data_IF_911113755513
#
_entry.id   IF_911113755513
#
_cell.length_a   1.000
_cell.length_b   1.000
_cell.length_c   1.000
_cell.angle_alpha   90.00
_cell.angle_beta   90.00
_cell.angle_gamma   90.00
#
_symmetry.space_group_name_H-M   'P 1'
#
loop_
_entity.id
_entity.type
_entity.pdbx_description
1 polymer ?
#
# COMPACT_ATOMS: atom_id res chain seq x y z
N UNK A 1 -18.72 30.31 38.87
CA UNK A 1 -19.47 29.37 38.17
C UNK A 1 -18.66 29.12 36.76
N UNK A 2 -17.95 27.87 36.69
CA UNK A 2 -17.19 27.30 35.62
C UNK A 2 -17.83 27.33 34.35
N UNK A 3 -17.48 27.90 33.38
CA UNK A 3 -18.15 27.40 32.04
C UNK A 3 -17.31 25.77 31.13
N UNK A 4 -18.32 25.34 31.37
CA UNK A 4 -18.13 23.71 30.79
C UNK A 4 -17.40 23.47 29.18
N UNK A 5 -15.91 23.32 29.43
CA UNK A 5 -15.25 23.35 27.85
C UNK A 5 -15.68 22.13 27.44
N UNK A 6 -16.42 22.23 26.25
CA UNK A 6 -16.77 20.94 25.31
C UNK A 6 -15.44 20.27 24.84
N UNK A 7 -14.96 19.54 25.50
CA UNK A 7 -13.59 18.71 25.05
C UNK A 7 -14.49 18.17 23.18
N UNK A 8 -13.95 18.49 22.14
CA UNK A 8 -13.68 18.72 21.04
C UNK A 8 -12.60 17.11 21.21
N UNK A 9 -13.95 16.28 21.12
CA UNK A 9 -12.61 14.96 20.30
C UNK A 9 -12.78 14.85 19.05
N UNK A 10 -11.67 15.35 18.30
CA UNK A 10 -11.59 15.18 16.88
C UNK A 10 -11.05 14.10 16.96
N UNK A 11 -12.23 12.60 16.14
CA UNK A 11 -12.22 11.66 15.83
C UNK A 11 -11.30 11.39 14.82
N UNK A 12 -10.16 10.28 15.08
CA UNK A 12 -9.20 10.32 13.84
C UNK A 12 -10.20 10.00 11.98
N UNK A 13 -9.94 11.10 11.67
CA UNK A 13 -10.71 10.59 10.56
C UNK A 13 -10.13 9.41 9.72
N UNK A 14 -11.42 8.29 9.31
CA UNK A 14 -11.56 7.01 8.86
C UNK A 14 -10.48 7.18 7.71
N UNK A 15 -9.07 6.74 7.36
CA UNK A 15 -8.71 7.03 6.25
C UNK A 15 -8.71 5.76 5.29
N UNK A 16 -9.93 5.07 5.41
CA UNK A 16 -9.90 3.64 4.73
C UNK A 16 -11.36 3.16 5.27
N UNK A 17 -12.53 2.61 4.26
CA UNK A 17 -13.75 1.96 4.86
C UNK A 17 -13.18 0.87 5.48
N UNK A 18 -14.39 0.44 6.06
CA UNK A 18 -14.16 -1.01 7.22
C UNK A 18 -14.16 -2.01 5.98
N UNK A 19 -15.10 -1.62 4.70
CA UNK A 19 -15.55 -2.61 3.88
C UNK A 19 -13.92 -3.20 3.01
N UNK A 20 -13.35 -1.67 2.71
CA UNK A 20 -12.15 -2.06 2.05
C UNK A 20 -10.67 -2.60 2.90
N UNK A 21 -11.13 -2.67 3.93
CA UNK A 21 -9.89 -3.21 5.06
C UNK A 21 -10.83 -4.98 5.27
N UNK A 22 -11.65 -5.11 5.19
CA UNK A 22 -12.40 -6.36 5.59
C UNK A 22 -12.29 -7.39 4.19
N UNK A 23 -12.91 -6.75 2.63
CA UNK A 23 -12.33 -7.24 1.77
C UNK A 23 -10.80 -7.47 1.25
N UNK A 24 -9.94 -6.31 1.87
CA UNK A 24 -8.28 -6.38 1.73
C UNK A 24 -8.01 -8.02 2.61
N UNK A 25 -8.66 -7.85 3.90
CA UNK A 25 -8.08 -8.81 4.56
C UNK A 25 -8.37 -10.41 4.63
N UNK A 26 -9.24 -10.44 4.01
CA UNK A 26 -10.13 -11.87 3.08
C UNK A 26 -9.96 -12.22 2.04
N UNK A 27 -9.08 -11.03 1.23
CA UNK A 27 -8.53 -11.82 0.10
C UNK A 27 -9.29 -11.49 -1.22
N UNK A 28 -10.83 -10.86 -1.29
CA UNK A 28 -11.71 -10.23 -2.22
C UNK A 28 -12.23 -9.25 -2.40
N UNK A 29 -10.67 -8.57 -2.19
CA UNK A 29 -10.79 -7.05 -2.96
C UNK A 29 -10.45 -6.89 -4.02
N UNK A 30 -11.31 -6.58 -5.32
CA UNK A 30 -11.05 -6.82 -7.09
C UNK A 30 -10.28 -6.09 -7.21
N UNK A 31 -10.28 -4.28 -6.06
CA UNK A 31 -8.55 -3.80 -7.16
C UNK A 31 -7.84 -3.15 -5.53
N UNK A 32 -6.86 -4.46 -5.58
CA UNK A 32 -6.31 -3.87 -4.44
C UNK A 32 -5.21 -2.66 -4.18
N UNK A 33 -4.99 -2.20 -5.71
CA UNK A 33 -4.38 -1.17 -5.93
C UNK A 33 -4.90 0.45 -5.79
N UNK A 34 -6.80 0.49 -5.92
CA UNK A 34 -7.80 1.10 -5.70
C UNK A 34 -7.03 1.31 -3.78
N UNK A 35 -6.51 0.35 -3.08
CA UNK A 35 -6.72 0.71 -1.76
C UNK A 35 -5.42 1.06 -1.28
N UNK A 36 -4.46 -0.27 -1.54
CA UNK A 36 -3.04 -0.29 -0.98
C UNK A 36 -1.80 0.96 -1.59
N UNK A 37 -0.91 0.70 -1.04
CA UNK A 37 -0.05 1.53 -1.44
C UNK A 37 -0.40 2.91 -0.82
N UNK A 38 0.20 3.88 -1.77
CA UNK A 38 0.47 5.70 -1.29
C UNK A 38 -0.58 6.27 -1.79
N UNK A 39 -1.49 6.85 -1.35
CA UNK A 39 -2.65 7.87 -2.41
C UNK A 39 -2.93 8.86 -1.89
N UNK A 40 -3.67 10.32 -1.98
CA UNK A 40 -3.97 11.78 -1.79
C UNK A 40 -4.54 11.38 -1.33
N UNK A 41 -4.75 11.81 0.09
CA UNK A 41 -6.31 11.73 0.92
C UNK A 41 -5.87 13.04 1.97
N UNK A 42 -6.99 13.36 2.84
CA UNK A 42 -7.06 14.03 4.25
C UNK A 42 -5.87 15.48 3.43
N UNK A 43 -6.31 15.91 2.93
CA UNK A 43 -5.05 17.02 2.39
C UNK A 43 -3.58 16.60 2.37
N UNK A 44 -3.24 15.67 2.47
CA UNK A 44 -2.13 14.52 2.17
C UNK A 44 -1.81 13.59 1.45
N UNK A 45 -0.88 13.44 1.98
CA UNK A 45 -0.15 11.52 1.19
C UNK A 45 -0.76 10.32 2.67
N UNK A 46 -1.27 9.29 1.89
CA UNK A 46 -1.49 8.38 3.50
C UNK A 46 -1.06 7.00 2.42
N UNK A 47 -0.21 6.02 3.48
CA UNK A 47 0.77 4.88 2.78
C UNK A 47 -1.09 3.66 3.81
N UNK A 48 -0.92 2.67 2.73
CA UNK A 48 -2.24 1.85 3.50
C UNK A 48 -1.38 0.62 2.92
N UNK A 49 -1.23 -0.64 3.50
CA UNK A 49 -0.49 -1.91 3.94
C UNK A 49 -0.79 -2.79 4.67
N UNK A 50 -0.94 -3.77 4.20
CA UNK A 50 -1.33 -5.66 4.55
C UNK A 50 0.17 -6.11 5.04
N UNK A 51 0.27 -6.34 6.19
CA UNK A 51 1.32 -6.86 6.76
C UNK A 51 1.37 -8.19 7.79
N UNK A 52 0.76 -8.75 7.60
CA UNK A 52 0.37 -10.02 8.43
C UNK A 52 1.39 -10.85 8.84
N UNK A 53 0.98 -10.49 10.35
CA UNK A 53 1.95 -10.40 12.00
C UNK A 53 2.60 -9.57 12.17
N UNK A 54 2.46 -8.37 11.99
CA UNK A 54 2.80 -7.03 12.44
C UNK A 54 1.87 -6.75 13.26
N UNK A 55 2.74 -5.85 14.08
CA UNK A 55 1.54 -5.35 15.19
C UNK A 55 1.78 -3.90 15.08
N UNK A 56 2.92 -3.44 15.21
CA UNK A 56 3.55 -1.61 14.42
C UNK A 56 4.27 -1.84 13.22
N UNK A 57 3.79 -0.72 12.45
CA UNK A 57 4.25 -0.24 11.41
C UNK A 57 4.99 0.85 11.12
N UNK A 58 6.13 1.50 10.57
CA UNK A 58 6.39 2.72 10.23
C UNK A 58 6.80 2.67 8.57
N UNK A 59 6.33 3.86 8.31
CA UNK A 59 7.12 3.78 6.80
C UNK A 59 8.05 4.89 6.71
N UNK A 60 9.29 4.22 5.81
CA UNK A 60 10.59 4.72 5.61
C UNK A 60 10.72 4.98 3.89
N UNK A 61 11.58 6.33 3.63
CA UNK A 61 12.02 6.36 2.28
C UNK A 61 12.98 5.23 2.09
N UNK A 62 13.00 4.63 0.31
CA UNK A 62 13.93 3.58 0.30
C UNK A 62 15.74 4.32 0.52
N UNK A 63 15.86 5.33 1.32
CA UNK A 63 16.79 6.19 1.73
C UNK A 63 16.83 5.89 3.05
N UNK A 64 15.98 5.30 3.57
CA UNK A 64 16.15 5.25 5.15
C UNK A 64 15.65 5.84 6.17
N UNK A 65 14.99 7.32 5.38
CA UNK A 65 14.35 8.14 6.51
C UNK A 65 13.01 7.72 6.84
N UNK A 66 12.55 8.18 8.04
CA UNK A 66 11.04 7.88 8.28
C UNK A 66 10.38 8.85 7.83
N UNK A 67 9.16 8.52 7.01
CA UNK A 67 8.13 9.03 6.66
C UNK A 67 6.88 8.94 7.13
N UNK A 68 6.24 8.33 7.96
CA UNK A 68 5.04 8.45 8.77
C UNK A 68 5.31 7.20 9.55
N UNK A 69 4.56 7.30 10.97
CA UNK A 69 3.99 5.95 11.62
C UNK A 69 2.61 5.26 11.25
N UNK A 70 2.48 4.04 10.93
CA UNK A 70 1.11 3.72 10.27
C UNK A 70 0.47 3.34 11.54
N UNK A 71 -1.06 3.67 11.60
CA UNK A 71 -2.14 2.99 12.72
C UNK A 71 -2.60 1.84 12.17
N UNK A 72 -2.37 0.69 13.28
CA UNK A 72 -3.27 -0.92 12.93
C UNK A 72 -4.13 -0.88 13.13
N UNK A 73 -5.21 -0.71 12.32
CA UNK A 73 -6.88 -0.35 11.74
C UNK A 73 -6.92 -2.14 11.86
N UNK A 74 -6.89 -3.21 11.87
CA UNK A 74 -7.12 -4.48 11.70
C UNK A 74 -5.94 -5.53 12.35
N UNK A 75 -6.47 -6.59 13.35
CA UNK A 75 -5.42 -7.22 13.69
C UNK A 75 -5.03 -8.33 13.09
N UNK A 76 -5.75 -8.74 12.18
CA UNK A 76 -4.82 -9.50 10.48
C UNK A 76 -3.79 -8.35 9.82
N UNK A 77 -3.41 -7.50 10.37
CA UNK A 77 -2.36 -6.88 9.70
C UNK A 77 -2.35 -5.48 9.00
N UNK A 78 -3.79 -5.37 8.75
CA UNK A 78 -3.56 -3.64 7.85
C UNK A 78 -3.63 -2.38 8.73
N UNK A 79 -2.75 -1.55 8.29
CA UNK A 79 -2.33 -0.53 8.42
C UNK A 79 -2.70 0.55 7.89
N UNK A 80 -3.40 2.12 8.14
CA UNK A 80 -3.28 2.89 7.31
C UNK A 80 -2.52 4.17 8.23
N UNK A 81 -1.80 5.30 7.27
CA UNK A 81 -1.58 6.87 8.00
C UNK A 81 -1.39 7.58 7.41
N UNK A 82 -1.09 8.55 7.55
CA UNK A 82 -0.39 10.11 6.86
C UNK A 82 0.80 10.15 6.68
N UNK A 83 0.99 10.52 5.34
CA UNK A 83 3.00 10.52 5.63
C UNK A 83 3.63 12.10 5.39
N UNK A 84 4.58 12.24 6.22
CA UNK A 84 5.16 13.49 6.34
C UNK A 84 6.02 13.69 4.70
N UNK A 85 5.81 12.71 3.74
CA UNK A 85 6.20 13.12 2.10
C UNK A 85 5.46 14.16 1.81
N UNK A 86 5.54 15.02 0.89
CA UNK A 86 5.12 15.94 0.03
C UNK A 86 4.76 15.26 -1.50
N UNK A 87 6.02 14.83 -2.08
CA UNK A 87 5.77 13.83 -3.40
C UNK A 87 5.46 11.83 -3.02
N UNK A 88 4.54 11.57 -4.07
CA UNK A 88 4.52 10.00 -4.04
C UNK A 88 6.15 9.68 -4.24
N UNK A 89 6.14 8.00 -4.12
CA UNK A 89 7.65 7.70 -4.27
C UNK A 89 7.98 6.71 -3.52
N UNK A 90 8.46 5.38 -3.99
CA UNK A 90 8.52 4.10 -3.58
C UNK A 90 8.90 3.93 -2.10
N UNK A 91 8.28 2.96 -1.14
CA UNK A 91 8.38 3.04 0.56
C UNK A 91 8.41 1.89 0.73
N UNK A 92 9.18 2.08 2.15
CA UNK A 92 9.53 0.79 2.47
C UNK A 92 9.39 0.80 3.61
N UNK A 93 8.73 -0.50 4.54
CA UNK A 93 7.77 -0.69 5.93
C UNK A 93 8.68 -1.32 6.81
N UNK A 94 8.97 -0.90 7.76
CA UNK A 94 9.64 -1.21 8.95
C UNK A 94 8.14 -1.50 9.64
N UNK A 95 8.46 -3.52 9.76
CA UNK A 95 7.32 -4.15 10.65
C UNK A 95 7.90 -4.53 12.02
N UNK A 96 7.65 -4.33 12.66
CA UNK A 96 7.79 -5.24 14.25
C UNK A 96 6.88 -6.01 14.57
N UNK A 97 6.94 -6.72 15.58
CA UNK A 97 5.61 -8.05 16.75
C UNK A 97 6.95 -8.32 17.47
N UNK A 98 6.19 -9.24 18.64
CA UNK A 98 6.87 -10.00 20.07
C UNK A 98 8.10 -10.59 19.22
N UNK A 99 8.38 -11.16 17.95
CA UNK A 99 9.32 -11.66 17.91
C UNK A 99 10.46 -10.83 16.64
N UNK A 100 10.38 -9.63 16.70
CA UNK A 100 11.14 -8.62 16.79
C UNK A 100 10.88 -7.61 15.66
N UNK A 101 11.94 -7.51 14.23
CA UNK A 101 12.06 -6.53 13.10
C UNK A 101 12.22 -7.03 12.22
N UNK A 102 11.45 -6.72 10.96
CA UNK A 102 11.67 -6.85 9.67
C UNK A 102 11.83 -5.76 8.61
N UNK A 103 11.71 -5.69 7.32
CA UNK A 103 11.47 -4.70 6.45
C UNK A 103 10.86 -5.30 5.31
N UNK A 104 10.29 -4.56 5.07
CA UNK A 104 8.79 -4.93 3.50
C UNK A 104 9.14 -3.62 2.49
N UNK A 105 9.79 -3.97 1.63
CA UNK A 105 9.28 -3.29 0.34
C UNK A 105 7.93 -2.97 -0.24
N UNK A 106 7.48 -1.97 -0.28
CA UNK A 106 5.62 -1.51 -0.88
C UNK A 106 5.86 -1.58 -2.39
N UNK A 107 5.23 -3.13 -2.15
CA UNK A 107 5.14 -3.29 -3.83
C UNK A 107 3.81 -2.55 -4.18
N UNK A 108 2.42 -1.89 -3.49
CA UNK A 108 1.50 -1.71 -3.92
C UNK A 108 1.93 0.40 -3.82
N UNK A 109 3.24 0.98 -3.65
CA UNK A 109 3.97 1.88 -4.15
C UNK A 109 4.52 2.05 -5.46
N UNK A 110 4.67 1.18 -6.20
CA UNK A 110 5.47 0.59 -7.24
C UNK A 110 3.87 1.00 -8.35
N UNK A 111 3.86 1.41 -9.40
CA UNK A 111 3.31 1.77 -10.08
C UNK A 111 3.17 0.37 -11.70
N UNK A 112 2.01 -0.03 -12.21
CA UNK A 112 2.09 -1.11 -12.28
C UNK A 112 2.50 -1.52 -13.99
N UNK A 113 2.96 -2.81 -14.03
CA UNK A 113 4.36 -3.12 -14.94
C UNK A 113 3.39 -2.76 -16.50
N UNK A 114 2.28 -3.27 -16.87
CA UNK A 114 1.53 -3.29 -17.55
C UNK A 114 0.77 -2.43 -18.09
N UNK A 115 1.13 -1.79 -19.51
CA UNK A 115 0.57 -0.59 -19.86
C UNK A 115 -0.48 -1.06 -20.51
N UNK A 116 -1.00 0.45 -21.24
CA UNK A 116 -2.64 0.15 -21.65
C UNK A 116 -2.34 -0.16 -23.58
N UNK A 117 -1.30 -0.56 -23.90
CA UNK A 117 -1.45 -1.20 -25.05
C UNK A 117 -1.38 -2.98 -25.09
N UNK A 118 0.05 -3.33 -23.78
CA UNK A 118 -0.43 -4.95 -23.55
C UNK A 118 -2.10 -5.32 -23.01
N UNK A 119 -2.77 -4.72 -22.40
CA UNK A 119 -3.92 -5.03 -22.21
C UNK A 119 -5.05 -4.84 -23.77
N UNK A 120 -4.70 -3.94 -24.64
CA UNK A 120 -5.54 -3.69 -25.77
C UNK A 120 -4.67 -5.78 -26.38
N UNK A 121 -3.38 -5.78 -26.71
CA UNK A 121 -3.75 -7.25 -27.48
C UNK A 121 -3.72 -8.33 -26.84
N UNK A 122 -3.86 -7.89 -25.66
CA UNK A 122 -4.63 -9.39 -24.37
C UNK A 122 -6.02 -9.60 -25.26
N UNK A 123 -6.50 -8.50 -24.89
CA UNK A 123 -7.92 -8.43 -25.40
C UNK A 123 -8.33 -9.03 -26.92
N UNK A 124 -7.34 -8.59 -27.82
CA UNK A 124 -7.73 -8.61 -29.05
C UNK A 124 -7.03 -10.10 -30.11
N UNK A 125 -6.37 -10.55 -28.68
CA UNK A 125 -5.37 -11.87 -28.77
C UNK A 125 -4.52 -12.12 -30.01
N UNK A 126 -4.26 -10.85 -30.42
CA UNK A 126 -3.60 -10.21 -31.27
C UNK A 126 -1.81 -10.58 -30.73
N UNK A 127 -1.36 -10.35 -29.31
CA UNK A 127 -0.14 -10.32 -28.70
C UNK A 127 0.60 -10.98 -28.90
N UNK A 128 1.67 -11.65 -30.45
CA UNK A 128 2.52 -12.22 -30.46
C UNK A 128 3.78 -13.00 -29.40
N UNK A 129 4.21 -12.08 -28.32
CA UNK A 129 4.77 -12.28 -27.37
C UNK A 129 4.08 -11.97 -26.51
N UNK A 130 2.83 -12.14 -25.79
CA UNK A 130 2.28 -12.40 -24.58
C UNK A 130 3.33 -13.15 -23.49
N UNK A 131 4.03 -14.11 -23.80
CA UNK A 131 4.63 -14.74 -23.13
C UNK A 131 5.31 -13.98 -22.37
N UNK A 132 5.96 -12.72 -22.56
CA UNK A 132 6.95 -11.64 -22.11
C UNK A 132 6.60 -10.77 -20.91
N UNK A 133 5.12 -10.79 -21.07
CA UNK A 133 4.28 -10.36 -19.78
C UNK A 133 3.42 -10.65 -19.20
N UNK A 134 3.06 -12.10 -19.26
CA UNK A 134 2.18 -13.10 -18.79
C UNK A 134 3.38 -14.06 -17.86
N UNK A 135 3.07 -14.34 -16.14
CA UNK A 135 4.21 -15.12 -15.78
C UNK A 135 4.30 -14.64 -14.85
N UNK A 136 5.47 -14.90 -14.56
CA UNK A 136 7.13 -14.42 -13.27
C UNK A 136 8.02 -14.28 -14.36
N UNK A 137 8.29 -12.85 -13.86
CA UNK A 137 9.60 -11.81 -14.95
C UNK A 137 10.02 -11.09 -13.50
N UNK A 138 11.82 -11.54 -13.96
CA UNK A 138 12.71 -10.60 -12.60
C UNK A 138 12.65 -9.08 -13.50
N UNK A 139 12.26 -8.05 -12.57
CA UNK A 139 12.44 -6.78 -13.32
C UNK A 139 13.54 -5.73 -12.36
N UNK A 140 13.60 -4.74 -13.03
CA UNK A 140 13.68 -3.48 -12.29
C UNK A 140 12.75 -2.08 -12.49
N UNK A 141 12.04 -1.79 -11.35
CA UNK A 141 10.87 -1.10 -11.49
C UNK A 141 10.97 0.08 -10.69
N UNK A 142 11.09 1.08 -11.09
CA UNK A 142 10.89 2.74 -10.10
C UNK A 142 12.27 2.49 -9.26
N UNK A 143 13.34 1.75 -9.24
CA UNK A 143 14.37 1.38 -8.65
C UNK A 143 14.71 0.81 -7.42
N UNK A 144 13.72 -0.82 -7.34
CA UNK A 144 13.41 -1.39 -6.50
C UNK A 144 13.50 -2.51 -7.67
N UNK A 145 14.44 -3.50 -7.67
CA UNK A 145 14.30 -5.14 -8.09
C UNK A 145 13.55 -5.90 -7.77
N UNK A 146 13.02 -6.94 -8.35
CA UNK A 146 11.68 -7.69 -8.02
C UNK A 146 11.23 -8.73 -8.88
N UNK A 147 9.55 -9.02 -8.88
CA UNK A 147 9.99 -10.29 -9.04
C UNK A 147 7.81 -9.73 -10.29
N UNK A 148 7.95 -9.22 -11.34
CA UNK A 148 6.37 -9.12 -11.85
C UNK A 148 5.92 -10.34 -11.93
N UNK A 149 4.81 -10.57 -11.86
CA UNK A 149 3.46 -11.73 -11.69
C UNK A 149 2.36 -11.08 -12.22
N UNK A 150 2.11 -11.64 -13.39
CA UNK A 150 0.35 -11.42 -14.68
C UNK A 150 -0.04 -12.62 -14.97
N UNK A 151 -1.40 -13.07 -14.73
CA UNK A 151 -2.34 -14.13 -14.50
C UNK A 151 -3.36 -13.84 -15.27
N UNK A 152 -4.01 -14.42 -15.65
CA UNK A 152 -5.04 -14.29 -16.39
C UNK A 152 -6.48 -15.39 -15.81
#
# INVERSE_FOLDING_TARGET
MSPSQKASRASPAELTAQSDIEAIVSGHHGDPFGVLGIHRANGGLVARCFIPGAQEVEAETLAGKPAGTLTRRNDAGFFDGKLKIRKRQPLRYLARNAGGEWRVTDAYSIGPVLGPMDDYYIGEGSHRRLFDKLGAHLISHEGVDGVHFAVW
#
